data_IF_479575869014
#
_entry.id   IF_479575869014
#
_cell.length_a   1.000
_cell.length_b   1.000
_cell.length_c   1.000
_cell.angle_alpha   90.00
_cell.angle_beta   90.00
_cell.angle_gamma   90.00
#
_symmetry.space_group_name_H-M   'P 1'
#
loop_
_entity.id
_entity.type
_entity.pdbx_description
1 polymer ?
#
# COMPACT_ATOMS: atom_id res chain seq x y z
N UNK A 1 10.73 2.13 69.04
CA UNK A 1 12.22 2.39 68.89
C UNK A 1 12.27 2.34 66.81
N UNK A 2 13.53 2.55 66.41
CA UNK A 2 13.39 2.30 64.82
C UNK A 2 14.20 1.30 64.58
N UNK A 3 14.35 0.63 62.96
CA UNK A 3 13.60 1.30 62.12
C UNK A 3 14.71 1.30 61.30
N UNK A 4 14.28 0.93 59.73
CA UNK A 4 15.01 1.89 58.69
C UNK A 4 14.50 1.64 57.52
N UNK A 5 13.64 2.28 56.80
CA UNK A 5 13.04 2.29 55.14
C UNK A 5 14.89 3.13 54.54
N UNK A 6 15.38 2.38 53.59
CA UNK A 6 16.38 2.82 52.59
C UNK A 6 16.16 2.35 50.46
N UNK A 7 14.97 3.65 50.13
CA UNK A 7 15.75 4.00 48.93
C UNK A 7 16.10 2.34 47.90
N UNK A 8 15.44 2.56 47.21
CA UNK A 8 16.29 2.12 45.40
C UNK A 8 17.33 2.85 44.92
N UNK A 9 18.34 2.27 44.21
CA UNK A 9 18.82 2.82 43.23
C UNK A 9 18.05 2.18 41.67
N UNK A 10 17.62 2.98 40.55
CA UNK A 10 16.86 2.41 39.50
C UNK A 10 18.13 1.66 38.24
N UNK A 11 17.43 0.85 37.16
CA UNK A 11 18.37 0.35 36.33
C UNK A 11 19.43 -0.49 36.28
N UNK A 12 19.06 -1.75 35.46
CA UNK A 12 19.57 -2.01 34.16
C UNK A 12 18.43 -2.99 33.41
N UNK A 13 18.33 -1.89 32.61
CA UNK A 13 17.29 -2.11 31.49
C UNK A 13 18.48 -3.69 30.87
N UNK A 14 18.01 -4.77 30.67
CA UNK A 14 18.48 -5.60 29.42
C UNK A 14 17.47 -5.74 28.73
N UNK A 15 18.67 -5.45 27.27
CA UNK A 15 18.09 -5.43 25.81
C UNK A 15 17.30 -6.68 26.01
N UNK A 16 16.14 -6.97 25.23
CA UNK A 16 16.02 -8.82 24.58
C UNK A 16 16.58 -8.62 23.17
N UNK A 17 17.52 -9.34 22.92
CA UNK A 17 18.01 -9.66 21.82
C UNK A 17 16.84 -10.06 20.92
N UNK A 18 15.69 -9.56 20.49
CA UNK A 18 14.73 -10.61 19.79
C UNK A 18 15.33 -10.03 18.04
N UNK A 19 14.81 -11.75 17.79
CA UNK A 19 15.18 -11.55 15.80
C UNK A 19 13.98 -10.71 15.77
N UNK A 20 14.16 -9.44 15.16
CA UNK A 20 12.85 -9.15 14.26
C UNK A 20 12.93 -8.91 12.30
N UNK A 21 11.88 -9.00 11.75
CA UNK A 21 11.97 -9.11 10.45
C UNK A 21 12.33 -10.33 9.97
N UNK A 22 11.22 -11.24 10.37
CA UNK A 22 10.92 -12.40 8.92
C UNK A 22 10.47 -12.11 7.67
N UNK A 23 10.98 -12.71 6.71
CA UNK A 23 10.68 -12.55 5.22
C UNK A 23 9.88 -11.64 4.38
N UNK A 24 11.06 -10.95 3.92
CA UNK A 24 11.37 -10.13 2.67
C UNK A 24 12.64 -10.50 2.28
N UNK A 25 13.06 -10.62 0.96
CA UNK A 25 14.63 -10.91 0.38
C UNK A 25 13.97 -11.20 -1.10
N UNK A 26 15.06 -10.06 -1.70
CA UNK A 26 14.88 -9.86 -3.35
C UNK A 26 13.60 -9.43 -4.08
N UNK A 27 14.35 -7.93 -4.67
CA UNK A 27 14.29 -7.98 -6.09
C UNK A 27 14.78 -7.04 -6.99
N UNK A 28 15.89 -6.67 -7.72
CA UNK A 28 16.14 -5.12 -8.66
C UNK A 28 15.94 -5.33 -9.50
N UNK A 29 15.70 -5.04 -10.93
CA UNK A 29 16.95 -3.73 -11.55
C UNK A 29 16.48 -3.02 -12.58
N UNK A 30 16.86 -1.36 -13.21
CA UNK A 30 16.91 -1.12 -13.94
C UNK A 30 15.78 0.03 -14.82
N UNK A 31 15.48 1.25 -15.11
CA UNK A 31 16.31 2.10 -15.76
C UNK A 31 15.69 3.70 -15.75
N UNK A 32 16.71 4.45 -15.42
CA UNK A 32 17.09 6.14 -15.66
C UNK A 32 15.66 6.54 -16.20
N UNK A 33 15.38 8.03 -15.39
CA UNK A 33 15.82 9.31 -16.34
C UNK A 33 15.56 10.46 -15.37
N UNK A 34 16.50 11.35 -14.73
CA UNK A 34 15.81 12.30 -14.08
C UNK A 34 15.12 13.14 -14.60
N UNK A 35 14.02 14.07 -13.46
CA UNK A 35 14.35 15.63 -13.22
C UNK A 35 13.12 15.81 -12.10
N UNK A 36 13.80 16.91 -11.87
CA UNK A 36 13.12 18.07 -11.20
C UNK A 36 12.14 17.44 -9.44
N UNK A 37 13.43 18.02 -8.69
CA UNK A 37 13.02 17.63 -6.56
C UNK A 37 12.43 19.39 -6.99
N UNK A 38 10.99 19.38 -6.37
CA UNK A 38 10.61 20.96 -5.04
C UNK A 38 9.84 20.34 -4.51
N UNK A 39 9.49 21.63 -3.61
CA UNK A 39 9.12 20.83 -2.19
C UNK A 39 7.60 20.97 -1.99
N UNK A 40 7.29 20.68 -0.99
CA UNK A 40 5.94 20.28 0.34
C UNK A 40 5.59 21.84 0.54
N UNK A 41 4.75 22.57 -0.53
CA UNK A 41 4.15 23.70 0.56
C UNK A 41 3.01 24.06 -0.80
N UNK A 42 1.81 24.59 -1.09
CA UNK A 42 1.08 25.07 -1.80
C UNK A 42 0.43 23.80 -2.45
N UNK A 43 -0.99 23.65 -2.17
CA UNK A 43 -2.22 22.47 -2.72
C UNK A 43 -2.16 22.64 -4.43
N UNK A 44 -1.35 22.86 -5.04
CA UNK A 44 -1.21 22.57 -6.76
C UNK A 44 -2.56 21.93 -6.85
N UNK A 45 -3.49 22.91 -7.96
CA UNK A 45 -4.55 22.54 -8.76
C UNK A 45 -4.32 20.99 -9.17
N UNK A 46 -5.33 19.86 -8.26
CA UNK A 46 -5.09 18.39 -8.67
C UNK A 46 -5.53 18.36 -10.12
N UNK A 47 -4.32 17.61 -10.49
CA UNK A 47 -4.06 18.02 -12.46
C UNK A 47 -5.03 17.22 -13.06
N UNK A 48 -5.73 17.90 -14.00
CA UNK A 48 -6.62 17.54 -15.18
C UNK A 48 -7.01 15.62 -14.89
N UNK A 49 -5.50 14.66 -15.18
CA UNK A 49 -5.59 13.16 -15.16
C UNK A 49 -6.46 12.62 -14.06
N UNK A 50 -6.81 13.20 -13.12
CA UNK A 50 -7.29 12.10 -12.02
C UNK A 50 -8.53 12.25 -12.14
N UNK A 51 -9.08 13.71 -12.78
CA UNK A 51 -10.97 13.44 -12.86
C UNK A 51 -10.92 12.29 -13.82
N UNK A 52 -10.22 11.31 -13.77
CA UNK A 52 -10.97 10.28 -15.05
C UNK A 52 -10.46 9.10 -13.81
N UNK A 53 -10.15 9.27 -12.49
CA UNK A 53 -10.02 7.80 -11.54
C UNK A 53 -10.71 8.59 -10.08
N UNK A 54 -11.85 7.47 -10.00
CA UNK A 54 -12.16 7.29 -8.63
C UNK A 54 -11.91 6.83 -7.41
N UNK A 55 -11.24 7.51 -6.71
CA UNK A 55 -10.04 6.80 -5.44
C UNK A 55 -11.20 6.09 -4.71
N UNK A 56 -11.36 5.23 -4.57
CA UNK A 56 -12.21 5.01 -3.44
C UNK A 56 -12.29 3.29 -2.58
N UNK A 57 -11.96 3.22 -1.49
CA UNK A 57 -12.46 1.77 -0.81
C UNK A 57 -12.83 1.08 -1.55
N UNK A 58 -12.44 -0.39 -1.50
CA UNK A 58 -12.84 -1.52 -2.06
C UNK A 58 -13.64 -2.24 -0.96
N UNK A 59 -14.57 -3.09 -1.36
CA UNK A 59 -15.75 -3.96 -0.73
C UNK A 59 -15.28 -5.41 -0.84
N UNK A 60 -15.73 -6.24 0.01
CA UNK A 60 -15.72 -7.06 -0.33
C UNK A 60 -16.36 -7.91 -1.66
N UNK A 61 -17.37 -7.42 -1.86
CA UNK A 61 -18.27 -7.69 -3.42
C UNK A 61 -17.35 -7.87 -4.52
N UNK A 62 -16.00 -6.61 -4.39
CA UNK A 62 -15.36 -6.70 -6.02
C UNK A 62 -14.25 -7.34 -6.02
N UNK A 63 -13.76 -8.13 -4.73
CA UNK A 63 -12.68 -8.94 -4.72
C UNK A 63 -12.17 -9.43 -6.87
N UNK A 64 -13.52 -9.69 -6.94
CA UNK A 64 -12.82 -10.04 -8.46
C UNK A 64 -12.06 -8.64 -9.55
N UNK A 65 -12.47 -7.54 -8.87
CA UNK A 65 -11.98 -6.36 -10.03
C UNK A 65 -10.09 -6.02 -9.34
N UNK A 66 -10.27 -6.86 -7.90
CA UNK A 66 -8.90 -6.46 -7.38
C UNK A 66 -7.95 -7.40 -7.97
N UNK A 67 -8.80 -8.61 -8.43
CA UNK A 67 -7.65 -10.16 -8.48
C UNK A 67 -7.65 -9.73 -10.19
N UNK A 68 -8.98 -9.32 -10.74
CA UNK A 68 -8.24 -8.80 -12.66
C UNK A 68 -7.24 -7.74 -12.58
N UNK A 69 -7.46 -6.48 -11.50
CA UNK A 69 -6.11 -5.45 -11.79
C UNK A 69 -5.13 -6.51 -11.25
N UNK A 70 -4.88 -7.26 -10.63
CA UNK A 70 -3.22 -8.24 -9.73
C UNK A 70 -2.64 -9.03 -11.38
N UNK A 71 -3.70 -9.46 -11.80
CA UNK A 71 -3.06 -10.73 -13.13
C UNK A 71 -3.16 -9.63 -14.23
N UNK A 72 -3.41 -8.43 -14.14
CA UNK A 72 -2.92 -7.27 -15.61
C UNK A 72 -1.30 -7.13 -15.33
N UNK A 73 -1.04 -6.81 -14.24
CA UNK A 73 0.48 -6.79 -13.76
C UNK A 73 1.26 -7.70 -14.63
N UNK A 74 2.34 -6.89 -15.29
CA UNK A 74 3.48 -7.67 -15.79
C UNK A 74 4.40 -8.03 -14.57
N UNK A 75 5.31 -8.80 -15.23
CA UNK A 75 6.26 -9.53 -14.53
C UNK A 75 7.38 -8.99 -13.47
N UNK A 76 7.95 -7.56 -13.60
CA UNK A 76 8.05 -6.84 -13.28
C UNK A 76 7.91 -6.32 -12.07
N UNK A 77 6.20 -6.05 -12.09
CA UNK A 77 5.80 -5.19 -11.62
C UNK A 77 5.14 -5.87 -10.13
N UNK A 78 4.85 -7.69 -10.67
CA UNK A 78 4.36 -8.37 -9.34
C UNK A 78 5.44 -8.25 -8.52
N UNK A 79 7.19 -8.68 -9.40
CA UNK A 79 8.21 -8.82 -8.47
C UNK A 79 8.77 -7.53 -8.09
N UNK A 80 8.32 -6.63 -8.19
CA UNK A 80 8.30 -5.32 -7.30
C UNK A 80 7.51 -4.94 -5.75
N UNK A 81 6.11 -5.39 -6.40
CA UNK A 81 5.23 -6.02 -5.50
C UNK A 81 5.15 -6.60 -4.65
N UNK A 82 5.44 -8.26 -5.12
CA UNK A 82 5.38 -8.88 -4.07
C UNK A 82 6.83 -9.34 -3.44
N UNK A 83 7.77 -8.50 -3.85
CA UNK A 83 9.42 -9.03 -3.27
C UNK A 83 9.73 -10.75 -3.79
N UNK A 84 9.42 -11.11 -5.05
CA UNK A 84 9.74 -12.43 -5.36
C UNK A 84 8.81 -12.08 -7.06
N UNK A 85 9.18 -12.95 -8.33
CA UNK A 85 8.68 -13.56 -8.98
C UNK A 85 7.23 -14.62 -8.75
N UNK A 86 6.37 -14.16 -8.84
CA UNK A 86 4.80 -14.57 -9.01
C UNK A 86 3.92 -14.80 -10.06
N UNK A 87 3.24 -16.06 -10.10
CA UNK A 87 2.20 -16.43 -11.33
C UNK A 87 0.81 -16.49 -10.77
N UNK A 88 -0.07 -16.45 -11.66
CA UNK A 88 -1.60 -16.74 -11.73
C UNK A 88 -2.44 -17.03 -10.68
N UNK A 89 -1.54 -17.79 -10.32
CA UNK A 89 -2.08 -19.21 -8.88
C UNK A 89 -1.64 -18.58 -7.77
N UNK A 90 -0.65 -17.63 -7.57
CA UNK A 90 -0.48 -16.85 -6.41
C UNK A 90 -1.36 -15.63 -5.99
N UNK A 91 -1.27 -14.91 -7.19
CA UNK A 91 -2.05 -13.69 -7.20
C UNK A 91 -3.97 -14.64 -7.16
N UNK A 92 -4.23 -14.98 -7.99
CA UNK A 92 -5.48 -15.82 -7.47
C UNK A 92 -5.93 -15.85 -5.95
N UNK A 93 -4.91 -16.58 -5.14
CA UNK A 93 -5.45 -17.00 -3.69
C UNK A 93 -4.49 -15.75 -3.02
N UNK A 94 -4.20 -15.08 -3.32
CA UNK A 94 -3.35 -13.91 -2.78
C UNK A 94 -4.96 -12.73 -2.76
N UNK A 95 -5.57 -12.92 -3.84
CA UNK A 95 -6.82 -11.64 -4.23
C UNK A 95 -8.06 -12.76 -2.80
N UNK A 96 -7.64 -13.97 -3.04
CA UNK A 96 -9.46 -14.49 -1.69
C UNK A 96 -8.76 -14.67 -0.74
N UNK A 97 -7.58 -14.00 -0.29
CA UNK A 97 -6.89 -13.52 0.98
C UNK A 97 -6.20 -12.07 1.66
N UNK A 98 -6.02 -11.49 0.73
CA UNK A 98 -5.76 -10.47 0.68
C UNK A 98 -6.76 -8.97 2.13
N UNK A 99 -7.86 -9.36 2.36
CA UNK A 99 -8.43 -8.93 3.20
C UNK A 99 -8.98 -9.31 4.14
N UNK A 100 -7.79 -9.69 4.99
CA UNK A 100 -8.07 -10.36 6.20
C UNK A 100 -8.36 -8.94 7.18
N UNK A 101 -8.41 -9.96 8.39
CA UNK A 101 -8.59 -8.72 9.45
C UNK A 101 -7.98 -7.95 10.12
N UNK A 102 -8.08 -6.73 9.98
CA UNK A 102 -7.05 -5.48 9.87
C UNK A 102 -6.17 -4.76 8.77
N UNK A 103 -6.97 -5.55 7.55
CA UNK A 103 -6.19 -4.82 6.11
C UNK A 103 -7.65 -3.76 5.97
N UNK A 104 -7.14 -2.74 5.25
CA UNK A 104 -7.86 -1.95 4.44
C UNK A 104 -7.17 -1.72 3.05
N UNK A 105 -8.06 -1.76 1.48
CA UNK A 105 -7.40 -1.60 0.52
C UNK A 105 -8.41 -0.44 -0.35
N UNK A 106 -7.64 0.25 -0.43
CA UNK A 106 -8.19 1.74 -1.74
C UNK A 106 -7.58 1.22 -3.26
N UNK A 107 -8.81 1.73 -4.11
CA UNK A 107 -7.92 1.33 -5.76
C UNK A 107 -8.50 2.74 -6.50
N UNK A 108 -7.76 2.60 -7.11
CA UNK A 108 -8.36 3.66 -8.25
C UNK A 108 -9.05 3.32 -9.69
N UNK A 109 -10.33 3.33 -9.59
CA UNK A 109 -10.90 3.20 -10.84
C UNK A 109 -11.12 3.74 -11.95
N UNK A 110 -11.61 3.05 -12.98
CA UNK A 110 -12.36 3.94 -14.28
C UNK A 110 -13.60 3.01 -14.40
N UNK A 111 -14.93 3.83 -13.77
CA UNK A 111 -16.34 2.21 -14.11
C UNK A 111 -16.22 1.56 -13.01
N UNK A 112 -16.20 0.18 -13.38
CA UNK A 112 -15.75 -1.22 -12.33
C UNK A 112 -14.72 -1.43 -12.50
N UNK A 113 -13.05 -0.90 -13.89
CA UNK A 113 -12.18 -1.38 -13.53
C UNK A 113 -10.87 -0.80 -12.63
N UNK A 114 -10.47 -1.70 -12.21
CA UNK A 114 -9.46 -1.03 -11.25
C UNK A 114 -8.05 -1.37 -11.51
N UNK A 115 -7.34 0.16 -11.68
CA UNK A 115 -5.87 0.32 -12.01
C UNK A 115 -4.83 0.40 -11.44
N UNK A 116 -4.78 1.24 -9.90
CA UNK A 116 -3.81 0.98 -8.95
C UNK A 116 -4.65 0.81 -7.70
N UNK A 117 -3.90 0.02 -7.00
CA UNK A 117 -4.24 -0.21 -5.46
C UNK A 117 -3.72 0.19 -4.37
N UNK A 118 -3.83 0.37 -3.14
CA UNK A 118 -2.96 0.48 -1.95
C UNK A 118 -3.76 0.00 -0.60
N UNK A 119 -2.79 -1.39 -0.10
CA UNK A 119 -3.24 -1.77 0.94
C UNK A 119 -2.58 -1.29 2.32
N UNK A 120 -2.85 -1.28 3.28
CA UNK A 120 -2.99 -1.03 4.96
C UNK A 120 -3.15 -2.56 5.55
N UNK A 121 -2.39 -2.72 6.27
CA UNK A 121 -2.14 -4.04 6.71
C UNK A 121 -1.52 -3.66 8.48
N UNK A 122 -2.12 -3.87 9.04
CA UNK A 122 -1.51 -3.90 10.70
C UNK A 122 -0.80 -5.45 11.00
N UNK A 123 0.70 -4.65 11.33
CA UNK A 123 1.77 -5.56 11.38
C UNK A 123 1.34 -6.96 12.42
N UNK A 124 0.38 -6.59 13.98
CA UNK A 124 0.39 -7.32 14.51
C UNK A 124 -1.35 -7.42 14.93
N UNK A 125 -2.33 -8.29 15.29
CA UNK A 125 -3.20 -8.57 15.72
C UNK A 125 -3.47 -7.71 16.84
N UNK A 126 -4.64 -6.59 17.00
CA UNK A 126 -5.04 -5.72 18.01
C UNK A 126 -3.96 -5.14 18.96
N UNK A 127 -4.33 -3.43 19.13
CA UNK A 127 -3.47 -2.80 19.58
C UNK A 127 -2.62 -2.53 18.95
N UNK A 128 -2.09 -2.68 18.11
CA UNK A 128 -0.85 -2.41 17.51
C UNK A 128 -0.64 -0.85 16.69
N UNK A 129 0.40 -0.15 17.45
CA UNK A 129 0.33 1.07 16.45
C UNK A 129 1.11 1.17 14.97
N UNK A 130 1.82 0.10 14.56
CA UNK A 130 2.48 -0.29 13.43
C UNK A 130 1.44 -1.13 12.60
N UNK A 131 2.06 -0.45 11.08
CA UNK A 131 1.24 -1.26 10.11
C UNK A 131 2.19 -1.19 8.78
N UNK A 132 2.14 -1.76 7.87
CA UNK A 132 2.79 -2.21 6.84
C UNK A 132 1.79 -1.50 5.61
N UNK A 133 2.45 -0.40 4.79
CA UNK A 133 1.59 0.34 3.16
C UNK A 133 2.57 -0.22 2.19
N UNK A 134 1.45 -1.39 1.45
CA UNK A 134 2.20 -1.54 0.50
C UNK A 134 0.77 -1.10 -0.72
N UNK A 135 1.82 -0.97 -2.39
CA UNK A 135 0.96 0.06 -3.07
C UNK A 135 1.09 -0.48 -5.08
N UNK A 136 0.70 -0.61 -5.78
CA UNK A 136 0.63 -1.37 -6.80
C UNK A 136 -0.24 -0.48 -8.07
N UNK A 137 0.42 0.44 -9.02
CA UNK A 137 -0.08 0.46 -10.04
C UNK A 137 0.09 0.23 -11.84
N UNK A 138 -0.78 -0.01 -12.93
CA UNK A 138 -0.61 -0.76 -13.58
C UNK A 138 -0.18 0.14 -14.39
N UNK A 139 1.26 -0.02 -15.29
CA UNK A 139 2.29 0.43 -15.98
C UNK A 139 1.81 1.29 -16.80
N UNK A 140 0.53 0.86 -17.40
CA UNK A 140 0.02 2.22 -18.56
C UNK A 140 -1.02 3.32 -17.86
N UNK A 141 -0.82 3.43 -16.02
CA UNK A 141 -1.76 4.29 -15.56
C UNK A 141 -0.78 4.94 -14.91
N UNK A 142 0.92 4.64 -14.31
CA UNK A 142 2.21 5.56 -13.44
C UNK A 142 1.91 6.85 -14.17
N UNK A 143 2.64 7.56 -13.69
CA UNK A 143 2.92 9.22 -13.49
C UNK A 143 1.51 9.63 -13.73
N UNK A 144 0.37 9.71 -13.26
CA UNK A 144 -0.58 10.46 -13.67
C UNK A 144 -1.28 10.45 -11.88
N UNK A 145 -0.06 10.74 -10.91
CA UNK A 145 -0.15 11.07 -9.01
C UNK A 145 -1.11 9.91 -8.79
N UNK A 146 -1.56 8.63 -8.85
CA UNK A 146 -3.12 7.66 -8.18
C UNK A 146 -1.96 7.38 -7.26
N UNK A 147 -0.24 7.27 -7.09
CA UNK A 147 0.78 6.63 -6.00
C UNK A 147 0.35 7.99 -4.55
N UNK A 148 0.24 9.16 -5.13
CA UNK A 148 0.20 9.90 -3.90
C UNK A 148 -1.29 10.30 -3.30
N UNK A 149 -2.47 10.06 -4.47
CA UNK A 149 -3.54 10.14 -3.96
C UNK A 149 -4.04 8.66 -2.86
N UNK A 150 -3.72 7.41 -3.41
CA UNK A 150 -3.78 6.48 -2.62
C UNK A 150 -2.50 6.51 -1.79
N UNK A 151 -1.66 7.61 -1.07
CA UNK A 151 -1.08 7.25 0.03
C UNK A 151 -1.21 8.59 1.05
N UNK A 152 -2.71 9.41 0.28
CA UNK A 152 -3.27 10.28 1.48
C UNK A 152 -4.09 9.52 1.85
N UNK A 153 -4.55 8.73 1.05
CA UNK A 153 -6.02 7.65 2.19
C UNK A 153 -5.59 6.79 2.67
N UNK A 154 -4.22 6.26 2.52
CA UNK A 154 -4.16 5.40 3.53
C UNK A 154 -2.97 5.87 4.81
N UNK A 155 -2.22 7.16 4.80
CA UNK A 155 -2.53 8.09 6.06
C UNK A 155 -3.67 8.38 6.68
N UNK A 156 -4.42 8.90 6.38
CA UNK A 156 -5.86 9.09 6.84
C UNK A 156 -6.52 7.63 7.31
N UNK A 157 -6.35 6.30 6.73
CA UNK A 157 -7.24 5.26 7.51
C UNK A 157 -5.92 4.81 8.45
N UNK A 158 -4.63 5.21 8.34
CA UNK A 158 -3.75 4.80 9.29
C UNK A 158 -3.98 5.47 10.71
N UNK A 159 -4.14 6.63 10.59
CA UNK A 159 -4.37 7.71 11.64
C UNK A 159 -5.65 7.50 12.32
N UNK A 160 -6.84 7.32 11.58
CA UNK A 160 -8.42 6.77 12.26
C UNK A 160 -8.38 5.29 12.60
N UNK A 161 -7.14 4.64 12.66
CA UNK A 161 -6.70 3.18 13.38
C UNK A 161 -6.48 3.61 14.36
N UNK A 162 -5.48 4.82 14.87
CA UNK A 162 -4.90 4.85 15.74
C UNK A 162 -3.16 4.35 15.25
N UNK A 163 -2.67 3.92 14.07
CA UNK A 163 -1.43 3.42 13.83
C UNK A 163 -0.76 4.76 13.85
N UNK A 164 0.57 4.28 14.72
CA UNK A 164 1.28 5.31 14.94
C UNK A 164 2.30 5.51 13.73
N UNK A 165 2.73 4.73 13.32
CA UNK A 165 3.99 4.39 12.43
C UNK A 165 3.35 3.75 11.29
N UNK A 166 3.45 4.12 10.07
CA UNK A 166 3.59 3.51 8.56
C UNK A 166 4.99 2.77 8.21
N UNK A 167 4.91 1.62 7.67
CA UNK A 167 6.00 0.68 7.64
C UNK A 167 6.31 0.62 5.76
N UNK A 168 7.23 1.28 5.26
CA UNK A 168 7.06 0.62 3.48
C UNK A 168 8.06 0.06 3.17
N UNK A 169 8.21 -1.18 2.82
CA UNK A 169 9.69 -2.08 2.46
C UNK A 169 9.33 -2.00 1.32
N UNK A 170 10.01 -1.58 0.14
CA UNK A 170 10.31 -1.65 -1.12
C UNK A 170 12.04 -1.53 -1.56
N UNK A 171 12.37 -2.56 -3.13
CA UNK A 171 13.81 -2.64 -2.81
C UNK A 171 14.59 -1.13 -3.19
N UNK A 172 15.58 -1.36 -3.02
CA UNK A 172 16.78 -0.35 -3.00
C UNK A 172 16.10 0.70 -4.74
N UNK A 173 16.05 0.19 -5.92
CA UNK A 173 16.00 0.10 -6.45
C UNK A 173 14.40 0.74 -7.25
N UNK A 174 13.68 0.71 -6.42
CA UNK A 174 12.48 1.40 -6.35
C UNK A 174 12.42 2.39 -5.96
N UNK A 175 12.98 3.53 -6.53
CA UNK A 175 13.11 4.87 -6.90
C UNK A 175 11.80 5.90 -6.99
N UNK A 176 10.66 5.05 -7.73
CA UNK A 176 9.56 5.99 -7.44
C UNK A 176 8.61 5.63 -6.61
N UNK A 177 8.65 4.37 -5.43
CA UNK A 177 8.10 4.13 -4.40
C UNK A 177 8.86 5.01 -3.06
N UNK A 178 10.45 5.13 -3.22
CA UNK A 178 10.60 6.08 -2.26
C UNK A 178 10.50 7.11 -1.94
N UNK A 179 11.01 7.83 -3.70
CA UNK A 179 10.22 9.54 -3.53
C UNK A 179 8.90 9.75 -3.01
N UNK A 180 7.63 8.62 -3.56
CA UNK A 180 6.71 9.02 -2.67
C UNK A 180 6.33 8.42 -1.53
N UNK A 181 7.00 7.81 -0.60
CA UNK A 181 7.12 8.12 0.57
C UNK A 181 7.89 9.25 1.14
N UNK A 182 9.10 9.79 0.74
CA UNK A 182 10.15 10.84 1.22
C UNK A 182 8.95 12.44 1.26
N UNK A 183 8.16 12.65 -0.28
CA UNK A 183 6.78 13.47 -0.59
C UNK A 183 6.29 13.20 0.99
N UNK A 184 5.80 12.53 1.56
CA UNK A 184 4.89 12.55 2.75
C UNK A 184 5.65 12.20 4.05
N UNK A 185 7.07 12.27 4.13
CA UNK A 185 7.75 12.74 5.44
C UNK A 185 8.49 11.49 5.71
N UNK A 186 8.41 10.14 4.66
CA UNK A 186 9.44 9.14 4.88
C UNK A 186 10.95 9.55 4.88
N UNK A 187 11.25 8.96 6.04
CA UNK A 187 13.12 8.32 6.11
C UNK A 187 13.41 7.03 5.74
N UNK A 188 13.79 6.82 4.21
CA UNK A 188 14.37 5.25 3.95
C UNK A 188 15.72 5.41 4.34
N UNK A 189 16.24 3.84 4.66
CA UNK A 189 16.96 3.59 5.60
C UNK A 189 17.54 2.30 4.48
N UNK A 190 18.52 1.97 3.88
CA UNK A 190 18.85 1.12 3.11
C UNK A 190 19.59 -0.14 4.21
N UNK A 191 18.77 -1.07 3.64
CA UNK A 191 19.17 -2.39 4.49
C UNK A 191 18.82 -3.66 3.59
N UNK A 192 20.47 -4.63 3.34
CA UNK A 192 20.37 -5.91 3.21
C UNK A 192 19.64 -5.56 1.37
N UNK A 193 20.19 -4.42 0.85
CA UNK A 193 19.42 -4.03 -0.34
C UNK A 193 17.79 -4.16 -0.56
N UNK A 194 17.08 -3.91 0.19
CA UNK A 194 16.23 -3.20 0.23
C UNK A 194 16.16 -1.91 0.97
N UNK A 195 15.22 -0.54 0.92
CA UNK A 195 14.77 0.29 1.81
C UNK A 195 13.53 0.20 2.20
N UNK A 196 13.98 0.36 3.61
CA UNK A 196 12.70 0.61 4.60
C UNK A 196 12.58 2.09 5.04
N UNK A 197 11.17 2.66 4.30
CA UNK A 197 10.24 4.05 4.75
C UNK A 197 9.75 4.47 6.04
N UNK A 198 9.72 4.59 6.99
CA UNK A 198 9.13 4.68 7.83
C UNK A 198 8.05 6.33 7.97
N UNK A 199 6.57 6.19 8.00
CA UNK A 199 6.33 7.34 8.15
C UNK A 199 5.28 7.92 9.25
N UNK A 200 5.76 8.83 10.13
CA UNK A 200 4.76 8.94 11.37
C UNK A 200 3.05 9.65 10.70
N UNK A 201 2.13 8.58 11.27
CA UNK A 201 0.60 8.99 11.08
C UNK A 201 0.23 9.86 11.86
N UNK A 202 -0.63 10.74 11.98
CA UNK A 202 -1.18 11.68 12.80
C UNK A 202 -2.05 11.08 14.02
N UNK A 203 -2.27 11.67 15.12
CA UNK A 203 -3.76 11.31 15.69
C UNK A 203 -5.13 11.64 15.31
N UNK A 204 -5.79 10.81 15.83
CA UNK A 204 -7.04 10.99 14.91
C UNK A 204 -7.91 12.48 15.83
N UNK A 205 -8.22 12.49 14.28
CA UNK A 205 -9.48 14.05 14.34
C UNK A 205 -10.42 13.96 14.32
N UNK A 206 -11.50 14.57 14.89
CA UNK A 206 -13.31 14.89 14.30
C UNK A 206 -13.23 14.51 12.77
N UNK A 207 -12.42 15.20 12.27
CA UNK A 207 -12.20 15.98 10.66
C UNK A 207 -11.84 14.42 9.90
N UNK A 208 -11.10 14.17 10.19
CA UNK A 208 -10.40 12.81 9.30
C UNK A 208 -11.44 11.62 9.77
N UNK A 209 -11.75 11.63 10.66
CA UNK A 209 -13.12 10.42 10.96
C UNK A 209 -14.14 10.86 10.33
N UNK A 210 -14.42 12.14 10.24
CA UNK A 210 -15.99 12.34 9.67
C UNK A 210 -15.87 12.32 7.98
N UNK A 211 -14.76 12.35 7.74
CA UNK A 211 -14.05 12.69 5.90
C UNK A 211 -13.94 11.05 5.77
N UNK A 212 -13.24 9.92 6.83
CA UNK A 212 -13.51 8.62 5.98
C UNK A 212 -14.83 8.37 6.43
N UNK A 213 -15.90 8.01 6.88
CA UNK A 213 -16.80 7.91 7.10
C UNK A 213 -18.06 8.36 5.64
N UNK A 214 -18.18 10.00 5.43
CA UNK A 214 -18.45 10.12 4.35
C UNK A 214 -18.04 9.73 2.95
N UNK A 215 -16.10 9.14 2.60
CA UNK A 215 -16.51 8.69 1.57
C UNK A 215 -16.71 7.16 1.39
N UNK A 216 -16.21 6.49 2.70
CA UNK A 216 -16.69 5.01 2.95
C UNK A 216 -18.02 4.88 2.45
N UNK A 217 -19.38 5.45 2.63
CA UNK A 217 -20.83 5.54 2.36
C UNK A 217 -20.63 5.78 1.25
N UNK A 218 -20.08 6.46 0.48
CA UNK A 218 -20.37 7.02 -0.80
C UNK A 218 -19.54 5.94 -1.83
N UNK A 219 -19.03 5.42 -1.34
CA UNK A 219 -17.77 4.42 -1.75
C UNK A 219 -18.45 3.00 -1.90
N UNK A 220 -19.26 2.85 -0.57
CA UNK A 220 -20.12 1.48 -0.55
C UNK A 220 -21.68 1.60 -1.93
N UNK A 221 -21.84 2.73 -1.72
CA UNK A 221 -22.69 3.08 -2.41
C UNK A 221 -22.58 3.10 -3.55
N UNK A 222 -21.73 3.37 -3.46
CA UNK A 222 -20.33 2.83 -5.52
C UNK A 222 -20.49 1.45 -6.07
N UNK A 223 -19.60 0.69 -4.91
CA UNK A 223 -19.33 -0.28 -5.45
C UNK A 223 -21.03 -1.47 -5.43
N UNK A 224 -21.69 -1.20 -4.76
CA UNK A 224 -23.06 -1.78 -5.07
C UNK A 224 -23.85 -1.36 -6.44
N UNK A 225 -23.64 -0.23 -7.10
CA UNK A 225 -23.93 0.23 -8.20
C UNK A 225 -23.22 -0.21 -9.21
N UNK A 226 -21.72 -0.15 -9.19
CA UNK A 226 -20.42 -1.03 -10.12
C UNK A 226 -20.74 -2.47 -10.21
N UNK A 227 -21.56 -3.19 -9.22
CA UNK A 227 -22.19 -4.76 -8.82
C UNK A 227 -23.24 -5.35 -9.73
N UNK A 228 -22.89 -5.76 -11.37
CA UNK A 228 -23.95 -5.99 -11.84
C UNK A 228 -23.52 -7.20 -11.96
N UNK A 229 -24.34 -8.69 -12.11
CA UNK A 229 -24.09 -9.95 -12.23
C UNK A 229 -23.67 -10.29 -13.87
N UNK A 230 -23.85 -9.38 -14.52
CA UNK A 230 -23.32 -9.29 -15.89
C UNK A 230 -22.66 -8.40 -16.36
N UNK A 231 -21.36 -9.03 -16.55
CA UNK A 231 -20.28 -8.45 -17.17
C UNK A 231 -19.30 -9.56 -17.50
N UNK A 232 -19.23 -10.63 -18.18
CA UNK A 232 -18.36 -11.31 -18.79
C UNK A 232 -17.29 -11.25 -20.17
N UNK A 233 -16.51 -10.35 -18.95
CA UNK A 233 -15.98 -9.70 -20.42
C UNK A 233 -14.81 -10.99 -20.67
N UNK A 234 -14.61 -11.41 -22.15
CA UNK A 234 -13.78 -12.00 -22.40
C UNK A 234 -12.31 -12.72 -21.59
N UNK A 235 -11.87 -13.54 -21.48
CA UNK A 235 -10.90 -14.15 -20.92
C UNK A 235 -9.64 -13.61 -21.62
N UNK A 236 -8.46 -12.92 -21.31
CA UNK A 236 -7.35 -12.38 -22.31
C UNK A 236 -6.91 -13.72 -22.42
N UNK A 237 -6.58 -13.96 -23.88
CA UNK A 237 -6.33 -15.15 -24.32
C UNK A 237 -4.81 -15.43 -23.86
N UNK A 238 -4.76 -16.30 -23.71
CA UNK A 238 -3.21 -17.40 -23.20
C UNK A 238 -1.82 -16.75 -24.10
N UNK A 239 -1.36 -16.44 -23.60
CA UNK A 239 0.22 -15.86 -24.47
C UNK A 239 0.62 -16.57 -25.55
N UNK A 240 -0.03 -17.13 -26.43
CA UNK A 240 0.92 -17.90 -27.45
C UNK A 240 2.67 -17.97 -27.46
N UNK A 241 3.13 -18.42 -26.48
CA UNK A 241 4.23 -18.80 -26.57
C UNK A 241 4.77 -19.20 -28.38
N UNK A 242 5.22 -18.04 -29.02
CA UNK A 242 6.36 -18.22 -30.31
C UNK A 242 7.47 -19.09 -29.66
N UNK A 243 7.15 -20.80 -30.21
CA UNK A 243 8.00 -21.78 -30.50
C UNK A 243 8.84 -21.42 -31.56
N UNK A 244 9.84 -20.67 -30.77
CA UNK A 244 10.77 -20.32 -32.30
C UNK A 244 11.69 -22.16 -32.63
N UNK A 245 11.03 -22.20 -34.36
CA UNK A 245 12.14 -23.04 -34.74
C UNK A 245 13.23 -22.72 -35.26
N UNK A 246 14.21 -23.86 -34.93
CA UNK A 246 15.79 -23.22 -34.95
C UNK A 246 16.37 -24.86 -34.64
#
# INVERSE_FOLDING_TARGET
>A
MPGRVLLHPRRAMRKPHGSFIGFLLHCTIFLISPDEIKFRQDSKPMHRHLQKYRIRKLWPIETESFRRHLLRLDPETRQFRFGTPVNDNFLNAYADTARRIGTVIYGAFVGPEMYASAELRSLHAVGDEMAEAAFVVETAHRHHGLGSVLMDRIITAAQNRAIHQLHMICARENQPMQRLGEKFGAHFKIDHGEALGEIEAPAPTPVSLLDEAMHDTSDFVTAVFDWSPIASAPQPEPRRIRRHRG
#
